data_IF_639667700117
#
_entry.id   IF_639667700117
#
_cell.length_a   1.000
_cell.length_b   1.000
_cell.length_c   1.000
_cell.angle_alpha   90.00
_cell.angle_beta   90.00
_cell.angle_gamma   90.00
#
_symmetry.space_group_name_H-M   'P 1'
#
loop_
_entity.id
_entity.type
_entity.pdbx_description
1 polymer ?
#
# COMPACT_ATOMS: atom_id res chain seq x y z
N UNK A 1 26.21 -50.72 53.21
CA UNK A 1 27.46 -50.42 52.39
C UNK A 1 26.37 -49.98 51.00
N UNK A 2 27.42 -49.16 50.20
CA UNK A 2 26.42 -48.15 49.03
C UNK A 2 26.88 -48.89 47.82
N UNK A 3 26.76 -48.39 46.49
CA UNK A 3 26.91 -48.75 45.26
C UNK A 3 25.87 -49.66 44.54
N UNK A 4 25.37 -50.09 43.43
CA UNK A 4 25.71 -48.90 42.45
C UNK A 4 24.28 -48.84 41.77
N UNK A 5 23.83 -47.64 41.09
CA UNK A 5 22.95 -47.67 39.72
C UNK A 5 23.42 -48.33 38.68
N UNK A 6 22.24 -49.03 38.26
CA UNK A 6 22.71 -49.19 36.57
C UNK A 6 20.55 -49.07 36.11
N UNK A 7 21.06 -47.56 35.60
CA UNK A 7 20.05 -47.29 34.59
C UNK A 7 19.97 -47.02 33.35
N UNK A 8 19.63 -48.60 32.13
CA UNK A 8 20.39 -48.75 31.13
C UNK A 8 19.77 -48.04 29.68
N UNK A 9 19.56 -47.08 30.51
CA UNK A 9 18.87 -46.36 28.87
C UNK A 9 18.57 -46.49 27.76
N UNK A 10 17.41 -46.98 27.06
CA UNK A 10 17.44 -47.51 25.97
C UNK A 10 17.31 -46.30 24.79
N UNK A 11 18.47 -46.31 23.94
CA UNK A 11 18.69 -45.55 22.28
C UNK A 11 17.17 -45.20 22.04
N UNK A 12 16.40 -44.25 21.95
CA UNK A 12 15.47 -44.14 21.37
C UNK A 12 15.11 -43.58 20.05
N UNK A 13 16.33 -43.10 19.52
CA UNK A 13 16.78 -42.22 18.01
C UNK A 13 18.22 -42.70 17.68
N UNK A 14 18.51 -43.33 16.67
CA UNK A 14 19.83 -43.76 15.68
C UNK A 14 19.64 -42.54 14.46
N UNK A 15 20.91 -42.06 14.48
CA UNK A 15 20.71 -41.16 13.15
C UNK A 15 20.76 -42.38 11.85
N UNK A 16 19.61 -42.36 11.17
CA UNK A 16 19.72 -42.64 9.90
C UNK A 16 20.89 -42.27 9.14
N UNK A 17 21.14 -43.20 8.23
CA UNK A 17 21.84 -42.62 6.78
C UNK A 17 21.27 -42.30 6.08
N UNK A 18 21.62 -40.92 5.43
CA UNK A 18 20.85 -40.01 4.79
C UNK A 18 20.62 -40.69 3.42
N UNK A 19 19.87 -41.36 2.29
CA UNK A 19 20.26 -41.48 1.04
C UNK A 19 20.61 -40.22 0.62
N UNK A 20 21.68 -39.81 -0.11
CA UNK A 20 21.88 -39.16 -0.66
C UNK A 20 20.72 -38.16 -1.94
N UNK A 21 19.98 -38.80 -2.05
CA UNK A 21 18.26 -38.29 -2.74
C UNK A 21 16.88 -38.27 -1.91
N UNK A 22 17.22 -38.25 -0.35
CA UNK A 22 16.07 -37.25 0.05
C UNK A 22 15.98 -35.43 0.10
N UNK A 23 15.19 -35.18 -0.72
CA UNK A 23 15.26 -34.00 -1.41
C UNK A 23 15.23 -32.94 0.14
N UNK A 24 16.32 -32.86 0.51
CA UNK A 24 16.46 -31.56 1.54
C UNK A 24 16.42 -30.00 0.83
N UNK A 25 15.27 -30.36 1.06
CA UNK A 25 14.09 -28.42 0.58
C UNK A 25 15.06 -27.60 -0.56
N UNK A 26 14.29 -28.12 -1.67
CA UNK A 26 14.74 -27.35 -3.03
C UNK A 26 14.43 -26.17 -2.69
N UNK A 27 14.71 -25.25 -2.05
CA UNK A 27 14.25 -23.71 -1.70
C UNK A 27 13.85 -23.00 -3.12
N UNK A 28 14.03 -23.83 -4.62
CA UNK A 28 13.82 -22.93 -5.31
C UNK A 28 12.21 -22.44 -6.09
N UNK A 29 12.16 -23.32 -5.44
CA UNK A 29 9.99 -23.08 -6.22
C UNK A 29 9.59 -22.09 -5.08
N UNK A 30 10.34 -21.77 -3.86
CA UNK A 30 9.80 -20.40 -3.13
C UNK A 30 10.47 -19.23 -3.74
N UNK A 31 11.65 -19.43 -4.38
CA UNK A 31 12.44 -18.12 -5.16
C UNK A 31 11.43 -18.08 -6.73
N UNK A 32 11.01 -19.27 -7.40
CA UNK A 32 10.95 -18.90 -8.67
C UNK A 32 9.27 -18.22 -8.06
N UNK A 33 8.24 -18.60 -7.27
CA UNK A 33 7.25 -18.32 -7.23
C UNK A 33 7.26 -16.72 -6.87
N UNK A 34 8.24 -16.50 -5.71
CA UNK A 34 8.25 -15.00 -5.18
C UNK A 34 8.59 -14.17 -7.13
N UNK A 35 9.48 -14.55 -7.39
CA UNK A 35 9.96 -13.55 -8.94
C UNK A 35 8.98 -13.98 -9.67
N UNK A 36 7.70 -15.06 -9.88
CA UNK A 36 6.53 -14.85 -10.95
C UNK A 36 5.79 -13.99 -10.28
N UNK A 37 5.30 -14.28 -8.96
CA UNK A 37 4.71 -13.08 -8.29
C UNK A 37 4.59 -11.52 -8.38
N UNK A 38 5.88 -11.19 -8.51
CA UNK A 38 6.25 -9.88 -8.59
C UNK A 38 6.39 -9.26 -9.89
N UNK A 39 6.69 -10.00 -11.34
CA UNK A 39 6.63 -9.88 -11.91
C UNK A 39 5.27 -9.97 -12.37
N UNK A 40 3.90 -10.28 -12.35
CA UNK A 40 2.88 -10.71 -12.61
C UNK A 40 2.50 -9.31 -11.93
N UNK A 41 2.46 -9.25 -10.85
CA UNK A 41 1.85 -7.72 -10.11
C UNK A 41 2.24 -6.83 -11.43
N UNK A 42 3.78 -6.23 -11.37
CA UNK A 42 4.39 -5.57 -11.91
C UNK A 42 3.37 -5.53 -13.80
N UNK A 43 3.54 -6.37 -14.09
CA UNK A 43 2.51 -6.64 -15.75
C UNK A 43 1.73 -5.89 -15.57
N UNK A 44 0.58 -6.47 -14.34
CA UNK A 44 -0.90 -6.01 -14.32
C UNK A 44 -1.15 -4.24 -14.10
N UNK A 45 0.10 -3.87 -13.36
CA UNK A 45 0.17 -2.31 -13.04
C UNK A 45 0.68 -1.74 -14.30
N UNK A 46 1.16 -2.38 -15.22
CA UNK A 46 1.72 -1.41 -16.45
C UNK A 46 0.94 -1.79 -17.21
N UNK A 47 0.10 -2.63 -17.71
CA UNK A 47 -1.59 -2.82 -18.57
C UNK A 47 -2.65 -1.44 -17.69
N UNK A 48 -2.97 -1.69 -16.33
CA UNK A 48 -3.50 -1.04 -16.19
C UNK A 48 -3.04 0.36 -16.47
N UNK A 49 -1.88 1.18 -16.73
CA UNK A 49 -1.51 2.28 -16.67
C UNK A 49 -0.86 2.77 -17.90
N UNK A 50 -0.86 1.38 -19.48
CA UNK A 50 -1.53 1.67 -20.63
C UNK A 50 -2.74 2.18 -21.20
N UNK A 51 -3.64 1.10 -20.48
CA UNK A 51 -5.40 1.37 -20.39
C UNK A 51 -5.65 2.94 -19.84
N UNK A 52 -5.42 3.15 -19.08
CA UNK A 52 -5.74 4.54 -18.33
C UNK A 52 -5.22 5.98 -18.84
N UNK A 53 -4.57 5.78 -19.86
CA UNK A 53 -4.13 6.96 -20.97
C UNK A 53 -4.92 7.57 -21.97
N UNK A 54 -5.86 7.04 -22.11
CA UNK A 54 -7.27 7.58 -22.42
C UNK A 54 -8.37 8.40 -21.50
N UNK A 55 -8.10 8.30 -20.57
CA UNK A 55 -9.06 9.32 -19.68
C UNK A 55 -8.20 10.67 -19.01
N UNK A 56 -7.47 10.73 -18.83
CA UNK A 56 -7.07 12.43 -18.75
C UNK A 56 -6.29 12.72 -19.85
N UNK A 57 -7.01 12.93 -20.97
CA UNK A 57 -7.28 14.14 -21.16
C UNK A 57 -7.68 15.68 -20.74
N UNK A 58 -7.10 16.12 -19.85
CA UNK A 58 -7.67 17.29 -18.98
C UNK A 58 -7.76 18.14 -20.09
N UNK A 59 -8.75 18.10 -20.39
CA UNK A 59 -9.56 19.02 -21.86
C UNK A 59 -9.99 20.31 -21.23
N UNK A 60 -8.97 21.23 -20.32
CA UNK A 60 -9.88 22.98 -20.39
C UNK A 60 -11.11 22.77 -20.04
N UNK A 61 -11.71 21.92 -19.26
CA UNK A 61 -13.19 22.32 -18.98
C UNK A 61 -12.71 22.97 -17.12
N UNK A 62 -13.17 23.97 -16.80
CA UNK A 62 -13.05 24.39 -15.11
C UNK A 62 -13.86 23.64 -14.73
N UNK A 63 -13.02 22.81 -13.58
CA UNK A 63 -13.64 21.64 -13.04
C UNK A 63 -14.85 22.62 -12.47
N UNK A 64 -15.93 22.01 -12.53
CA UNK A 64 -16.81 22.25 -11.45
C UNK A 64 -16.90 21.71 -10.18
N UNK A 65 -16.85 22.15 -9.10
CA UNK A 65 -16.48 21.51 -7.66
C UNK A 65 -17.95 21.71 -7.30
N UNK A 66 -18.01 20.11 -6.43
CA UNK A 66 -19.40 20.33 -5.72
C UNK A 66 -18.76 19.06 -4.12
N UNK A 67 -19.78 19.84 -3.24
CA UNK A 67 -19.53 19.20 -2.20
C UNK A 67 -19.56 17.65 -1.97
N UNK A 68 -18.16 17.45 -1.35
CA UNK A 68 -18.09 15.99 -1.30
C UNK A 68 -16.90 15.71 -2.33
N UNK A 69 -16.57 16.44 -2.93
CA UNK A 69 -15.26 16.03 -3.94
C UNK A 69 -14.21 15.99 -3.26
N UNK A 70 -13.21 15.00 -3.73
CA UNK A 70 -11.78 14.85 -3.21
C UNK A 70 -11.01 15.82 -4.08
N UNK A 71 -10.00 16.90 -3.47
CA UNK A 71 -9.43 17.98 -4.03
C UNK A 71 -7.85 17.85 -3.35
N UNK A 72 -6.65 18.52 -3.55
CA UNK A 72 -5.95 18.89 -3.32
C UNK A 72 -5.74 20.25 -2.99
N UNK A 73 -5.59 21.00 -1.76
CA UNK A 73 -5.40 22.05 -0.72
C UNK A 73 -4.65 22.32 -0.03
N UNK A 74 -3.62 23.62 -0.75
CA UNK A 74 -2.47 24.31 0.41
C UNK A 74 -2.92 24.34 1.82
N UNK A 75 -1.71 23.73 2.17
CA UNK A 75 -1.76 23.94 4.08
C UNK A 75 -1.17 25.34 4.14
N UNK A 76 -1.72 26.07 5.26
CA UNK A 76 -1.56 27.38 5.40
C UNK A 76 0.02 27.07 6.29
N UNK A 77 -0.06 26.61 7.16
CA UNK A 77 1.81 26.04 7.71
C UNK A 77 2.85 26.19 6.97
N UNK A 78 2.68 26.06 5.60
CA UNK A 78 3.72 25.24 4.75
C UNK A 78 3.70 25.02 3.50
N UNK A 79 2.30 25.63 3.33
CA UNK A 79 2.42 26.10 1.80
C UNK A 79 2.20 25.13 0.66
N UNK A 80 2.05 23.34 1.24
CA UNK A 80 2.50 22.20 0.95
C UNK A 80 0.70 21.50 0.08
N UNK A 81 0.75 20.93 -0.17
CA UNK A 81 -0.61 20.34 -1.16
C UNK A 81 -1.06 19.19 -0.42
N UNK A 82 -2.03 19.41 0.56
CA UNK A 82 -2.07 18.09 1.25
C UNK A 82 -3.90 17.52 0.51
N UNK A 83 -4.14 16.12 0.05
CA UNK A 83 -5.34 15.61 0.23
C UNK A 83 -6.42 16.19 1.04
N UNK A 84 -7.48 16.51 0.60
CA UNK A 84 -8.72 17.17 1.30
C UNK A 84 -9.97 16.76 0.87
N UNK A 85 -11.40 17.10 1.12
CA UNK A 85 -12.34 16.76 1.00
C UNK A 85 -13.66 18.13 1.48
N UNK A 86 -14.27 18.71 -0.27
CA UNK A 86 -15.00 19.59 -0.06
C UNK A 86 -16.02 19.65 0.90
N UNK A 87 -16.21 20.18 2.23
CA UNK A 87 -17.48 20.33 3.16
C UNK A 87 -18.23 20.98 2.33
N UNK A 88 -18.08 22.68 2.46
CA UNK A 88 -18.95 23.69 2.07
C UNK A 88 -18.67 24.54 0.73
N UNK A 89 -19.44 25.15 -0.02
CA UNK A 89 -19.07 25.93 -1.17
C UNK A 89 -19.72 27.28 -0.48
N UNK A 90 -18.92 28.13 -1.02
CA UNK A 90 -19.20 29.54 -0.75
C UNK A 90 -19.22 30.27 -2.21
N UNK A 91 -20.13 30.36 -3.03
CA UNK A 91 -20.64 30.39 -4.49
C UNK A 91 -20.32 32.45 -4.35
N UNK A 92 -20.69 33.03 -3.40
CA UNK A 92 -20.40 34.48 -3.40
C UNK A 92 -19.31 35.31 -3.38
N UNK A 93 -18.78 34.37 -2.68
CA UNK A 93 -16.86 34.69 -2.32
C UNK A 93 -15.81 33.77 -3.18
N UNK A 94 -16.45 32.84 -3.81
CA UNK A 94 -15.59 31.95 -4.53
C UNK A 94 -14.55 31.18 -3.41
N UNK A 95 -15.07 31.01 -2.95
CA UNK A 95 -14.15 29.85 -1.64
C UNK A 95 -14.85 28.80 -0.89
N UNK A 96 -13.98 27.58 -0.60
CA UNK A 96 -14.61 26.86 -0.35
C UNK A 96 -13.96 26.08 0.66
N UNK A 97 -14.71 25.63 2.31
CA UNK A 97 -14.49 24.99 2.94
C UNK A 97 -13.93 23.53 2.54
N UNK A 98 -13.04 23.40 3.43
CA UNK A 98 -11.78 21.53 2.78
C UNK A 98 -11.75 21.07 4.79
N UNK A 99 -12.51 19.84 4.29
CA UNK A 99 -11.44 19.04 5.51
C UNK A 99 -10.09 18.17 4.92
N UNK A 100 -8.90 18.20 5.65
CA UNK A 100 -7.83 17.75 5.15
C UNK A 100 -8.27 16.39 5.79
N UNK A 101 -7.56 15.29 4.91
CA UNK A 101 -7.79 13.63 4.95
C UNK A 101 -6.24 13.35 6.07
N UNK A 102 -6.79 12.60 6.93
CA UNK A 102 -6.06 12.32 8.24
C UNK A 102 -5.86 13.49 9.58
N UNK A 103 -6.00 14.68 9.08
CA UNK A 103 -5.79 15.51 10.55
C UNK A 103 -7.49 15.90 10.68
N UNK A 104 -8.41 15.91 10.00
CA UNK A 104 -9.40 16.52 9.95
C UNK A 104 -9.82 17.97 10.67
N UNK A 105 -8.91 18.40 10.23
CA UNK A 105 -8.64 19.98 10.35
C UNK A 105 -9.33 20.62 9.04
N UNK A 106 -9.71 21.75 8.83
CA UNK A 106 -10.64 22.39 8.40
C UNK A 106 -9.92 24.15 7.53
N UNK A 107 -10.34 23.83 6.72
CA UNK A 107 -9.69 25.20 6.12
C UNK A 107 -10.34 25.91 5.07
N UNK A 108 -10.50 27.37 5.09
CA UNK A 108 -11.24 28.31 3.98
C UNK A 108 -10.39 28.52 3.03
N UNK A 109 -10.02 27.74 1.39
CA UNK A 109 -9.25 27.74 0.18
C UNK A 109 -10.29 28.59 -1.02
N UNK A 110 -9.25 29.10 -1.87
CA UNK A 110 -10.21 29.41 -3.26
C UNK A 110 -10.50 28.60 -3.67
N UNK A 111 -11.82 28.28 -4.00
CA UNK A 111 -12.41 27.49 -5.11
C UNK A 111 -11.40 26.95 -6.78
N UNK A 112 -11.29 28.51 -7.08
CA UNK A 112 -9.96 28.22 -8.30
C UNK A 112 -8.42 28.12 -7.77
N UNK A 113 -8.58 27.77 -6.62
CA UNK A 113 -6.89 27.25 -6.34
C UNK A 113 -7.11 25.85 -6.13
N UNK A 114 -7.81 24.85 -6.10
CA UNK A 114 -8.11 23.68 -5.53
C UNK A 114 -7.79 22.99 -7.12
N UNK A 115 -7.05 21.83 -6.51
CA UNK A 115 -6.24 21.17 -7.76
C UNK A 115 -6.87 19.38 -7.80
#
# INVERSE_FOLDING_TARGET
>A
MSTSSDSSGAVLYTRKEISVHDEVWDDTELIKMYEKSTAKTYEKLQNNFNNKNNTSKNSGSKIKWKIGDHCMAPYEDDGRWYPAKIESINIAKGNCLVIFDGYNTKATVKLDSLM
#
